data_IF_023720862773
#
_entry.id   IF_023720862773
#
_cell.length_a   1.000
_cell.length_b   1.000
_cell.length_c   1.000
_cell.angle_alpha   90.00
_cell.angle_beta   90.00
_cell.angle_gamma   90.00
#
_symmetry.space_group_name_H-M   'P 1'
#
loop_
_entity.id
_entity.type
_entity.pdbx_description
1 polymer ?
#
# COMPACT_ATOMS: atom_id res chain seq x y z
N UNK A 1 -33.26 6.24 37.03
CA UNK A 1 -34.13 7.00 35.68
C UNK A 1 -33.51 8.14 35.09
N UNK A 2 -32.88 9.28 35.85
CA UNK A 2 -32.18 10.56 35.55
C UNK A 2 -31.22 10.35 34.54
N UNK A 3 -29.97 9.54 35.13
CA UNK A 3 -29.10 8.83 34.28
C UNK A 3 -29.07 8.81 33.39
N UNK A 4 -30.32 7.40 32.81
CA UNK A 4 -30.75 6.95 32.05
C UNK A 4 -31.36 7.83 31.08
N UNK A 5 -32.37 8.71 31.20
CA UNK A 5 -32.53 10.16 30.27
C UNK A 5 -31.45 11.16 29.76
N UNK A 6 -30.19 11.54 31.22
CA UNK A 6 -29.54 11.93 30.17
C UNK A 6 -28.70 11.70 29.56
N UNK A 7 -28.27 9.96 29.19
CA UNK A 7 -27.45 9.71 28.48
C UNK A 7 -28.21 9.10 26.82
N UNK A 8 -29.51 8.99 26.77
CA UNK A 8 -30.96 9.26 25.73
C UNK A 8 -30.73 10.23 25.42
N UNK A 9 -30.26 11.67 25.95
CA UNK A 9 -30.29 12.66 24.91
C UNK A 9 -29.00 13.21 24.69
N UNK A 10 -27.86 12.65 25.64
CA UNK A 10 -26.71 13.17 24.09
C UNK A 10 -26.28 12.00 23.67
N UNK A 11 -27.14 11.02 23.26
CA UNK A 11 -26.93 10.11 22.23
C UNK A 11 -27.82 10.79 20.92
N UNK A 12 -28.99 10.91 21.25
CA UNK A 12 -29.94 11.78 20.33
C UNK A 12 -29.16 13.12 19.83
N UNK A 13 -28.66 13.83 20.61
CA UNK A 13 -27.38 15.30 20.24
C UNK A 13 -26.35 14.88 19.52
N UNK A 14 -25.76 13.31 19.61
CA UNK A 14 -24.64 12.60 19.25
C UNK A 14 -25.03 12.61 17.61
N UNK A 15 -26.46 11.79 17.78
CA UNK A 15 -26.47 11.17 16.43
C UNK A 15 -26.93 12.19 15.45
N UNK A 16 -27.84 13.86 15.66
CA UNK A 16 -28.21 14.80 15.37
C UNK A 16 -26.96 15.46 14.34
N UNK A 17 -26.00 15.40 15.47
CA UNK A 17 -24.68 16.25 14.65
C UNK A 17 -24.00 14.88 13.94
N UNK A 18 -23.94 13.98 13.94
CA UNK A 18 -23.62 13.32 13.06
C UNK A 18 -24.03 13.17 11.23
N UNK A 19 -25.54 13.41 11.62
CA UNK A 19 -26.04 13.76 10.22
C UNK A 19 -25.92 14.93 9.89
N UNK A 20 -25.76 16.08 10.76
CA UNK A 20 -25.10 17.16 10.17
C UNK A 20 -24.18 17.65 9.66
N UNK A 21 -23.13 16.88 9.86
CA UNK A 21 -21.74 16.83 9.48
C UNK A 21 -21.41 15.67 8.06
N UNK A 22 -22.74 14.65 7.99
CA UNK A 22 -23.04 14.18 6.51
C UNK A 22 -24.03 14.58 5.59
N UNK A 23 -24.34 16.63 5.76
CA UNK A 23 -24.86 16.95 5.29
C UNK A 23 -26.60 16.74 4.90
N UNK A 24 -26.59 16.15 6.41
CA UNK A 24 -28.43 16.04 6.60
C UNK A 24 -29.06 16.92 7.01
N UNK A 25 -29.95 16.82 6.97
CA UNK A 25 -31.42 17.92 7.86
C UNK A 25 -30.75 19.41 7.78
N UNK A 26 -30.06 19.85 7.10
CA UNK A 26 -28.91 21.49 7.29
C UNK A 26 -30.35 22.32 6.62
N UNK A 27 -31.52 21.93 5.87
CA UNK A 27 -32.92 23.03 6.02
C UNK A 27 -33.45 23.44 7.11
N UNK A 28 -33.36 22.98 7.92
CA UNK A 28 -33.78 23.13 9.84
C UNK A 28 -32.52 23.92 10.26
N UNK A 29 -31.73 24.07 10.02
CA UNK A 29 -30.39 24.63 10.83
C UNK A 29 -30.88 26.15 10.14
N UNK A 30 -30.22 26.85 12.10
CA UNK A 30 -29.70 28.30 11.08
C UNK A 30 -28.86 28.63 10.23
N UNK A 31 -28.59 30.11 9.72
CA UNK A 31 -27.52 30.25 9.29
C UNK A 31 -26.39 30.53 10.28
N UNK A 32 -26.41 30.64 11.09
CA UNK A 32 -25.38 30.38 12.21
C UNK A 32 -24.52 29.53 12.12
N UNK A 33 -25.70 28.71 12.42
CA UNK A 33 -25.35 26.75 13.10
C UNK A 33 -24.71 26.16 11.72
N UNK A 34 -25.30 27.00 10.46
CA UNK A 34 -24.54 26.59 9.06
C UNK A 34 -23.15 26.90 8.86
N UNK A 35 -23.27 27.85 9.55
CA UNK A 35 -21.88 28.81 9.41
C UNK A 35 -20.77 28.06 9.69
N UNK A 36 -21.19 27.73 11.58
CA UNK A 36 -19.96 26.84 12.23
C UNK A 36 -20.01 25.53 12.03
N UNK A 37 -20.55 24.72 10.74
CA UNK A 37 -20.72 23.23 10.47
C UNK A 37 -19.78 23.40 9.40
N UNK A 38 -19.80 24.13 8.67
CA UNK A 38 -18.92 24.57 7.71
C UNK A 38 -17.53 25.10 8.37
N UNK A 39 -17.01 25.95 8.85
CA UNK A 39 -16.22 25.96 9.54
C UNK A 39 -15.18 24.88 10.39
N UNK A 40 -16.35 24.28 11.01
CA UNK A 40 -15.82 22.70 11.47
C UNK A 40 -15.23 21.48 10.48
N UNK A 41 -16.36 21.65 9.36
CA UNK A 41 -15.95 20.72 8.23
C UNK A 41 -14.29 21.52 7.51
N UNK A 42 -14.38 22.67 7.44
CA UNK A 42 -13.08 22.60 6.84
C UNK A 42 -11.42 22.57 7.87
N UNK A 43 -11.72 23.02 9.10
CA UNK A 43 -10.78 22.59 9.53
C UNK A 43 -10.61 21.10 9.71
N UNK A 44 -11.70 20.32 9.62
CA UNK A 44 -11.42 19.07 9.72
C UNK A 44 -10.39 18.51 8.69
N UNK A 45 -11.24 18.66 7.13
CA UNK A 45 -10.20 18.82 5.79
C UNK A 45 -9.41 18.57 5.93
N UNK A 46 -9.01 20.34 6.16
CA UNK A 46 -7.65 20.51 6.23
C UNK A 46 -6.69 19.55 7.17
N UNK A 47 -7.04 19.27 8.37
CA UNK A 47 -6.14 18.41 9.20
C UNK A 47 -5.98 17.40 8.55
N UNK A 48 -6.76 16.47 7.74
CA UNK A 48 -6.90 15.14 6.93
C UNK A 48 -5.93 15.48 5.78
N UNK A 49 -5.76 16.59 5.27
CA UNK A 49 -5.08 16.80 4.06
C UNK A 49 -3.68 17.07 4.53
N UNK A 50 -3.29 17.50 5.46
CA UNK A 50 -2.04 17.84 5.96
C UNK A 50 -1.53 16.47 6.66
N UNK A 51 -2.53 15.82 7.00
CA UNK A 51 -2.18 14.39 7.47
C UNK A 51 -1.45 13.30 6.46
N UNK A 52 -2.69 13.51 5.10
CA UNK A 52 -2.24 12.74 4.35
C UNK A 52 -1.43 12.75 3.67
N UNK A 53 -0.77 14.27 3.84
CA UNK A 53 0.51 14.38 2.68
C UNK A 53 1.88 14.46 3.45
N UNK A 54 1.73 14.70 5.33
CA UNK A 54 3.13 14.10 6.26
C UNK A 54 3.30 12.81 5.57
N UNK A 55 2.24 11.84 5.56
CA UNK A 55 2.45 10.13 5.28
C UNK A 55 2.78 9.74 4.00
N UNK A 56 2.24 10.60 2.65
CA UNK A 56 3.09 10.63 1.78
C UNK A 56 4.46 11.32 1.79
N UNK A 57 5.03 12.01 2.24
CA UNK A 57 6.35 12.11 2.36
C UNK A 57 7.02 11.89 2.94
N UNK A 58 6.22 11.02 4.03
CA UNK A 58 7.71 9.64 4.95
C UNK A 58 7.65 8.30 3.95
N UNK A 59 6.14 8.04 3.18
CA UNK A 59 6.32 6.88 2.09
C UNK A 59 7.08 6.93 1.10
N UNK A 60 6.98 8.54 0.26
CA UNK A 60 8.30 8.50 -0.91
C UNK A 60 9.90 8.51 -0.61
N UNK A 61 10.01 8.82 0.95
CA UNK A 61 11.21 8.77 1.40
C UNK A 61 12.01 7.76 1.84
N UNK A 62 11.09 6.82 2.77
CA UNK A 62 11.46 4.96 2.94
C UNK A 62 11.41 4.60 1.00
N UNK A 63 10.67 5.33 0.55
CA UNK A 63 11.21 4.35 -0.98
C UNK A 63 11.60 4.65 -1.79
N UNK A 64 12.77 5.76 -1.49
CA UNK A 64 13.83 6.33 -2.08
C UNK A 64 15.13 5.44 -1.49
N UNK A 65 15.31 5.96 -0.04
CA UNK A 65 15.76 4.94 0.73
C UNK A 65 16.11 3.55 0.37
N UNK A 66 15.27 3.23 0.24
CA UNK A 66 14.84 1.44 0.10
C UNK A 66 15.03 1.32 -1.79
N UNK A 67 15.75 2.20 -2.35
CA UNK A 67 15.45 2.12 -3.97
C UNK A 67 17.32 2.23 -3.63
N UNK A 68 17.55 3.00 -3.16
CA UNK A 68 19.48 3.00 -3.10
C UNK A 68 20.05 2.11 -2.34
N UNK A 69 19.21 1.56 -1.12
CA UNK A 69 20.13 0.35 -0.93
C UNK A 69 19.69 -0.79 -1.55
N UNK A 70 18.78 -1.24 -2.68
CA UNK A 70 18.86 -2.47 -3.42
C UNK A 70 19.76 -2.27 -4.74
N UNK A 71 20.08 -0.50 -4.90
CA UNK A 71 20.58 -0.44 -6.02
C UNK A 71 22.12 -0.92 -5.44
N UNK A 72 23.06 -0.84 -4.28
CA UNK A 72 24.04 -0.70 -3.78
C UNK A 72 24.52 -2.35 -3.44
N UNK A 73 23.37 -3.61 -3.31
CA UNK A 73 23.24 -4.43 -2.72
C UNK A 73 23.00 -5.30 -4.66
N UNK A 74 22.65 -5.17 -5.38
CA UNK A 74 22.56 -5.37 -6.90
C UNK A 74 24.08 -4.79 -7.57
N UNK A 75 24.88 -3.69 -7.28
CA UNK A 75 25.62 -3.20 -7.60
C UNK A 75 27.00 -4.15 -7.04
N UNK A 76 26.88 -4.44 -5.72
CA UNK A 76 27.85 -5.57 -5.09
C UNK A 76 28.09 -6.33 -5.35
N UNK A 77 27.00 -7.31 -5.73
CA UNK A 77 26.31 -8.69 -6.02
C UNK A 77 27.19 -8.83 -7.44
N UNK A 78 26.71 -7.73 -8.47
CA UNK A 78 27.46 -7.49 -10.05
C UNK A 78 29.06 -7.73 -9.84
N UNK A 79 29.65 -6.92 -9.00
CA UNK A 79 30.66 -7.08 -8.58
C UNK A 79 31.72 -8.11 -7.94
N UNK A 80 30.83 -8.77 -7.17
CA UNK A 80 31.15 -10.36 -6.56
C UNK A 80 31.11 -11.41 -7.96
N UNK A 81 30.31 -11.55 -8.47
CA UNK A 81 29.94 -12.42 -9.83
C UNK A 81 31.37 -12.04 -10.59
N UNK A 82 31.52 -10.78 -11.42
CA UNK A 82 32.63 -10.53 -11.93
C UNK A 82 34.40 -11.21 -11.52
N UNK A 83 34.21 -10.98 -10.13
CA UNK A 83 35.21 -11.66 -8.92
C UNK A 83 35.72 -12.87 -9.53
N UNK A 84 34.28 -13.97 -9.44
CA UNK A 84 34.22 -14.96 -9.34
C UNK A 84 35.02 -15.52 -10.55
N UNK A 85 34.37 -15.25 -11.91
CA UNK A 85 34.41 -15.05 -13.03
C UNK A 85 35.93 -15.54 -13.35
N UNK A 86 36.51 -13.98 -12.84
CA UNK A 86 38.02 -14.07 -12.48
C UNK A 86 38.63 -14.73 -12.32
N UNK A 87 38.63 -15.24 -11.06
CA UNK A 87 38.89 -16.77 -10.37
C UNK A 87 38.69 -17.73 -10.83
N UNK A 88 37.46 -17.81 -11.57
CA UNK A 88 37.28 -19.31 -12.46
C UNK A 88 38.35 -19.44 -13.62
N UNK A 89 38.08 -18.14 -14.26
CA UNK A 89 39.02 -18.04 -15.46
C UNK A 89 40.48 -18.35 -15.10
N UNK A 90 40.64 -17.81 -14.10
CA UNK A 90 42.27 -18.51 -13.55
C UNK A 90 42.56 -19.87 -13.12
N UNK A 91 41.47 -20.54 -12.48
CA UNK A 91 41.06 -22.04 -12.09
C UNK A 91 41.35 -22.52 -13.52
N UNK A 92 40.55 -22.02 -14.50
CA UNK A 92 40.22 -23.01 -15.82
C UNK A 92 41.71 -23.14 -16.34
N UNK A 93 42.63 -22.19 -16.19
CA UNK A 93 43.88 -22.18 -16.96
C UNK A 93 45.12 -23.30 -16.19
N UNK A 94 44.59 -23.93 -15.50
CA UNK A 94 45.47 -25.14 -15.15
C UNK A 94 45.72 -26.14 -15.97
N UNK A 95 46.62 -27.13 -16.55
CA UNK A 95 46.22 -27.92 -17.62
C UNK A 95 45.98 -29.08 -17.02
N UNK A 96 44.36 -29.46 -17.70
CA UNK A 96 43.86 -30.42 -17.49
C UNK A 96 42.45 -30.44 -17.68
N UNK A 97 41.71 -28.87 -17.53
CA UNK A 97 40.13 -28.82 -18.26
C UNK A 97 39.86 -28.17 -19.34
N UNK A 98 40.52 -28.27 -20.20
CA UNK A 98 40.29 -28.00 -21.75
C UNK A 98 38.70 -28.28 -22.42
N UNK A 99 38.16 -29.44 -22.17
CA UNK A 99 36.69 -29.83 -22.42
C UNK A 99 35.74 -28.83 -22.18
N UNK A 100 35.67 -28.47 -20.69
CA UNK A 100 34.53 -27.83 -19.85
C UNK A 100 34.14 -25.97 -20.55
N UNK A 101 35.75 -25.28 -20.90
CA UNK A 101 35.92 -23.84 -21.65
C UNK A 101 34.50 -23.53 -22.64
N UNK A 102 34.29 -24.34 -23.76
CA UNK A 102 33.55 -24.48 -24.60
C UNK A 102 32.04 -24.40 -24.64
N UNK A 103 32.15 -24.15 -23.37
CA UNK A 103 30.17 -24.54 -23.33
C UNK A 103 29.50 -23.32 -23.20
N UNK A 104 30.50 -22.42 -22.52
CA UNK A 104 29.88 -21.20 -21.76
C UNK A 104 30.09 -20.12 -22.24
N UNK A 105 30.82 -20.10 -23.31
CA UNK A 105 31.40 -18.49 -23.98
C UNK A 105 30.38 -17.83 -24.79
N UNK A 106 28.82 -17.62 -23.95
CA UNK A 106 27.85 -16.67 -24.25
C UNK A 106 28.32 -15.24 -23.52
N UNK A 107 29.46 -14.50 -24.33
CA UNK A 107 29.45 -13.38 -23.71
C UNK A 107 27.82 -12.66 -23.33
N UNK A 108 27.65 -12.48 -21.66
CA UNK A 108 27.34 -11.79 -20.72
C UNK A 108 26.83 -10.68 -21.07
N UNK A 109 24.98 -10.77 -21.73
CA UNK A 109 24.73 -9.18 -22.20
C UNK A 109 25.02 -8.07 -20.74
N UNK A 110 25.29 -8.60 -19.51
CA UNK A 110 25.60 -7.23 -18.78
C UNK A 110 26.31 -5.99 -18.77
N UNK A 111 27.24 -5.94 -19.77
CA UNK A 111 28.06 -4.97 -19.40
C UNK A 111 27.90 -4.03 -20.07
N UNK A 112 26.44 -4.20 -20.98
CA UNK A 112 25.94 -3.35 -22.12
C UNK A 112 24.70 -2.51 -21.21
N UNK A 113 24.69 -2.80 -19.72
CA UNK A 113 23.44 -1.99 -19.34
C UNK A 113 23.79 -0.38 -18.71
N UNK A 114 23.08 0.25 -19.28
CA UNK A 114 23.32 1.73 -18.44
C UNK A 114 22.55 1.85 -16.92
N UNK A 115 23.59 2.55 -16.75
CA UNK A 115 23.37 2.83 -14.89
C UNK A 115 21.41 3.34 -15.17
N UNK A 116 20.66 2.08 -13.88
CA UNK A 116 19.43 2.64 -13.63
C UNK A 116 19.04 3.51 -13.13
N UNK A 117 18.51 4.37 -14.12
CA UNK A 117 17.72 5.62 -14.21
C UNK A 117 16.26 5.15 -14.28
N UNK A 118 15.23 5.67 -12.66
CA UNK A 118 14.19 5.46 -12.51
C UNK A 118 13.31 6.39 -13.74
N UNK A 119 13.99 7.28 -14.32
CA UNK A 119 13.30 8.79 -15.13
C UNK A 119 13.03 8.12 -16.28
N UNK A 120 13.82 7.56 -17.15
CA UNK A 120 14.00 6.57 -18.11
C UNK A 120 12.70 5.37 -18.34
N UNK A 121 12.46 5.01 -16.96
CA UNK A 121 11.42 4.21 -17.74
C UNK A 121 10.02 4.16 -17.48
N UNK A 122 9.71 5.45 -16.92
CA UNK A 122 8.24 5.79 -17.16
C UNK A 122 8.06 6.41 -18.55
N UNK A 123 9.06 6.80 -19.36
CA UNK A 123 9.03 7.09 -20.64
C UNK A 123 9.00 6.06 -21.52
N UNK A 124 9.51 4.99 -21.58
CA UNK A 124 9.70 4.24 -22.44
C UNK A 124 8.54 3.75 -22.34
N UNK A 125 7.76 3.13 -21.28
CA UNK A 125 6.30 2.59 -21.37
C UNK A 125 4.99 3.30 -21.85
N UNK A 126 5.49 4.36 -22.38
CA UNK A 126 3.95 5.07 -23.52
C UNK A 126 4.46 5.13 -25.28
N UNK A 127 5.60 4.28 -25.75
CA UNK A 127 5.52 4.16 -27.19
C UNK A 127 5.64 2.59 -27.03
N UNK A 128 5.33 1.43 -26.30
CA UNK A 128 5.79 0.54 -27.36
C UNK A 128 5.14 -1.11 -27.21
N UNK A 129 3.65 -0.34 -26.75
CA UNK A 129 2.37 -1.05 -26.66
C UNK A 129 2.18 -1.87 -27.95
N UNK A 130 3.03 -2.61 -29.08
CA UNK A 130 2.26 -4.12 -29.49
C UNK A 130 2.99 -5.63 -30.27
N UNK A 131 4.22 -5.47 -29.95
CA UNK A 131 4.54 -6.91 -30.88
C UNK A 131 5.91 -7.47 -30.50
N UNK A 132 5.45 -8.29 -28.77
CA UNK A 132 6.99 -9.30 -29.04
C UNK A 132 6.29 -10.15 -28.21
N UNK A 133 5.23 -10.95 -27.62
CA UNK A 133 4.76 -11.89 -26.81
C UNK A 133 5.19 -13.83 -27.25
N UNK A 134 5.57 -13.76 -28.57
CA UNK A 134 5.63 -15.09 -28.82
C UNK A 134 7.09 -16.19 -28.88
N UNK A 135 8.01 -15.82 -28.64
CA UNK A 135 9.39 -16.43 -28.91
C UNK A 135 10.25 -16.31 -27.45
N UNK A 136 9.65 -17.21 -26.17
CA UNK A 136 10.71 -17.46 -25.22
C UNK A 136 10.46 -18.33 -24.15
N UNK A 137 9.90 -19.55 -25.12
CA UNK A 137 9.68 -21.09 -24.54
C UNK A 137 11.07 -21.71 -24.57
N UNK A 138 12.26 -21.63 -24.43
CA UNK A 138 13.83 -22.05 -24.44
C UNK A 138 14.90 -21.73 -23.50
N UNK A 139 14.73 -21.10 -22.78
CA UNK A 139 15.96 -21.02 -21.96
C UNK A 139 15.63 -20.73 -20.40
N UNK A 140 16.06 -22.29 -19.52
CA UNK A 140 16.08 -22.72 -17.97
C UNK A 140 17.40 -21.81 -17.30
N UNK A 141 17.05 -20.51 -16.94
CA UNK A 141 18.16 -20.09 -16.15
C UNK A 141 17.68 -19.03 -15.45
N UNK A 142 16.34 -18.64 -15.00
CA UNK A 142 16.05 -17.75 -14.23
C UNK A 142 15.66 -17.57 -12.82
N UNK A 143 16.17 -18.15 -11.81
CA UNK A 143 15.94 -17.97 -10.44
C UNK A 143 14.60 -18.13 -10.22
N UNK A 144 13.56 -18.00 -10.47
CA UNK A 144 12.02 -18.01 -10.35
C UNK A 144 11.54 -17.31 -9.17
N UNK A 145 11.56 -16.36 -8.60
CA UNK A 145 10.88 -15.92 -7.50
C UNK A 145 9.50 -15.77 -7.87
N UNK A 146 8.97 -16.41 -7.97
CA UNK A 146 7.16 -16.29 -8.24
C UNK A 146 6.83 -15.14 -7.97
N UNK A 147 6.55 -14.54 -9.21
CA UNK A 147 5.48 -13.34 -9.59
C UNK A 147 4.11 -13.85 -8.58
N UNK A 148 4.02 -12.99 -7.97
CA UNK A 148 3.16 -13.36 -7.15
C UNK A 148 1.57 -13.91 -7.67
N UNK A 149 0.60 -14.53 -7.54
CA UNK A 149 -0.38 -14.93 -8.14
C UNK A 149 -1.02 -13.73 -8.22
N UNK A 150 -1.85 -13.16 -9.19
CA UNK A 150 -2.94 -11.91 -9.46
C UNK A 150 -3.77 -12.33 -7.98
N UNK A 151 -4.05 -13.46 -7.45
CA UNK A 151 -4.62 -13.96 -6.30
C UNK A 151 -3.79 -13.43 -5.03
N UNK A 152 -2.95 -13.30 -4.94
CA UNK A 152 -1.77 -13.46 -3.54
C UNK A 152 -1.67 -12.06 -3.58
N UNK A 153 -1.37 -11.00 -4.94
CA UNK A 153 -1.58 -9.47 -4.72
C UNK A 153 -2.74 -9.02 -4.49
N UNK A 154 -4.32 -9.33 -4.93
CA UNK A 154 -5.38 -8.99 -4.32
C UNK A 154 -5.94 -9.10 -3.03
N UNK A 155 -4.84 -10.33 -2.66
CA UNK A 155 -5.19 -10.51 -1.28
C UNK A 155 -4.65 -9.59 -0.13
N UNK A 156 -3.30 -9.74 -0.47
CA UNK A 156 -2.14 -7.98 -0.43
C UNK A 156 -3.56 -6.87 -0.42
N UNK A 157 -3.59 -7.17 -1.14
CA UNK A 157 -4.89 -5.34 -1.29
C UNK A 157 -5.45 -5.37 -0.23
N UNK A 158 -6.67 -6.69 -0.55
CA UNK A 158 -7.34 -6.30 0.69
C UNK A 158 -7.29 -6.55 1.99
N UNK A 159 -5.77 -6.98 2.24
CA UNK A 159 -5.28 -6.91 3.53
C UNK A 159 -4.71 -6.19 4.17
N UNK A 160 -4.49 -4.84 3.18
CA UNK A 160 -4.18 -3.56 3.36
C UNK A 160 -5.24 -2.74 3.49
N UNK A 161 -6.58 -2.62 2.81
CA UNK A 161 -7.63 -2.05 2.68
C UNK A 161 -8.19 -2.43 4.32
N UNK A 162 -8.29 -3.68 4.75
CA UNK A 162 -9.13 -4.02 6.10
C UNK A 162 -8.05 -3.44 7.59
N UNK A 163 -6.59 -3.23 7.06
CA UNK A 163 -5.70 -2.70 7.62
C UNK A 163 -5.76 -1.20 8.04
N UNK A 164 -5.97 -0.31 7.01
CA UNK A 164 -6.63 0.91 6.63
C UNK A 164 -7.48 1.57 7.40
N UNK A 165 -8.44 0.05 7.30
CA UNK A 165 -10.13 0.56 7.78
C UNK A 165 -9.82 0.42 9.50
N UNK A 166 -8.73 -0.41 10.28
CA UNK A 166 -8.95 -1.11 11.47
C UNK A 166 -7.99 0.28 11.92
N UNK A 167 -6.88 1.38 11.25
CA UNK A 167 -6.38 2.36 11.34
C UNK A 167 -6.94 3.17 11.79
N UNK A 168 -7.95 3.61 10.85
CA UNK A 168 -8.63 4.85 10.44
C UNK A 168 -9.67 4.76 11.63
N UNK A 169 -10.19 3.48 12.19
CA UNK A 169 -10.77 3.05 13.40
C UNK A 169 -10.26 3.69 14.88
N UNK A 170 -9.34 3.08 15.27
CA UNK A 170 -8.56 2.93 16.23
C UNK A 170 -7.88 4.78 16.31
N UNK A 171 -8.00 5.04 15.13
CA UNK A 171 -7.52 6.99 14.99
C UNK A 171 -9.11 7.55 15.32
N UNK A 172 -9.93 7.03 15.25
CA UNK A 172 -11.26 7.39 15.22
C UNK A 172 -11.02 7.60 17.08
N UNK A 173 -10.95 6.60 17.43
CA UNK A 173 -11.45 6.14 18.51
C UNK A 173 -10.31 6.98 19.38
N UNK A 174 -9.15 6.96 19.28
CA UNK A 174 -8.02 7.07 20.04
C UNK A 174 -7.86 9.42 20.09
N UNK A 175 -8.38 9.90 18.74
CA UNK A 175 -9.01 10.89 18.76
C UNK A 175 -10.51 11.79 19.14
N UNK A 176 -11.81 10.85 19.90
CA UNK A 176 -12.39 11.00 20.44
C UNK A 176 -12.73 11.20 21.91
N UNK A 177 -11.90 10.30 22.52
CA UNK A 177 -12.10 9.66 23.74
C UNK A 177 -10.95 10.77 24.76
N UNK A 178 -10.56 12.05 24.84
CA UNK A 178 -9.95 12.84 25.35
C UNK A 178 -11.42 13.98 25.73
N UNK A 179 -12.29 13.47 27.00
CA UNK A 179 -13.46 14.17 27.29
C UNK A 179 -14.24 13.60 28.33
N UNK A 180 -13.86 12.46 29.17
CA UNK A 180 -14.80 11.99 30.16
C UNK A 180 -15.66 10.89 29.92
N UNK A 181 -15.42 9.86 30.17
CA UNK A 181 -16.03 8.84 30.31
C UNK A 181 -16.84 8.10 29.70
N UNK A 182 -17.02 7.16 28.80
CA UNK A 182 -17.76 6.04 28.72
C UNK A 182 -17.56 4.40 28.76
N UNK A 183 -17.71 3.57 29.71
CA UNK A 183 -16.96 2.46 29.95
C UNK A 183 -17.48 1.81 28.58
N UNK A 184 -16.33 0.57 27.75
CA UNK A 184 -16.45 -0.53 27.54
C UNK A 184 -17.87 -0.68 26.82
N UNK A 185 -17.58 -0.69 25.73
CA UNK A 185 -19.12 -1.91 25.10
C UNK A 185 -18.36 -3.53 24.59
N UNK A 186 -19.21 -3.86 25.16
CA UNK A 186 -18.81 -5.77 24.66
C UNK A 186 -18.92 -5.68 22.87
N UNK A 187 -17.89 -6.14 22.30
CA UNK A 187 -18.43 -7.18 21.61
C UNK A 187 -19.43 -8.44 22.15
N UNK A 188 -20.08 -7.98 21.08
CA UNK A 188 -21.26 -9.41 20.48
C UNK A 188 -21.74 -9.50 19.06
N UNK A 189 -21.32 -10.74 18.95
CA UNK A 189 -20.94 -11.35 17.71
C UNK A 189 -22.94 -11.85 17.49
N UNK A 190 -23.44 -11.93 16.42
CA UNK A 190 -23.67 -12.85 15.11
C UNK A 190 -25.59 -12.89 16.15
N UNK A 191 -26.47 -12.91 15.45
CA UNK A 191 -27.73 -12.99 15.14
C UNK A 191 -28.92 -12.96 13.88
N UNK A 192 -28.51 -13.74 12.83
CA UNK A 192 -29.59 -13.83 12.05
C UNK A 192 -30.92 -13.17 12.47
N UNK A 193 -31.32 -12.43 11.20
CA UNK A 193 -32.74 -12.96 10.55
C UNK A 193 -33.16 -11.50 9.18
N UNK A 194 -33.17 -13.11 8.11
CA UNK A 194 -33.73 -12.37 6.83
C UNK A 194 -35.04 -12.86 7.18
N UNK A 195 -36.59 -11.96 7.26
CA UNK A 195 -37.40 -12.32 6.62
C UNK A 195 -37.92 -12.50 5.52
N UNK A 196 -39.07 -13.10 4.85
CA UNK A 196 -39.47 -12.76 3.31
C UNK A 196 -40.29 -11.49 3.46
N UNK A 197 -40.86 -10.76 2.62
CA UNK A 197 -42.30 -10.34 2.28
C UNK A 197 -42.72 -11.06 1.32
N UNK A 198 -43.79 -11.75 2.13
CA UNK A 198 -44.78 -12.10 1.68
C UNK A 198 -45.47 -11.36 1.32
N UNK A 199 -46.60 -11.43 0.52
CA UNK A 199 -47.41 -10.33 -0.25
C UNK A 199 -48.75 -10.97 0.07
N UNK A 200 -49.94 -10.24 0.98
CA UNK A 200 -51.26 -10.12 0.84
C UNK A 200 -51.74 -8.87 0.81
#
# INVERSE_FOLDING_TARGET
QQEASKLRQQITNLQNSNRNLMGEALSTMSLRDLKQLENRLEKGISKIRTKKNELLYAKVEYMQKREIKLQNDNMYLRNKITENERVQQQMSMLPGNTMMTMTMSSTPAYELMPPFDARGFLQVNLMEQNQHYSHQQQQQTTLQLGVPSRYEIADKIKSLNDKLEEISFSYFESNCFDGNQVESFPAAVGGLHGQPIEVA
#
